data_IF_032730802959
#
_entry.id   IF_032730802959
#
_cell.length_a   1.000
_cell.length_b   1.000
_cell.length_c   1.000
_cell.angle_alpha   90.00
_cell.angle_beta   90.00
_cell.angle_gamma   90.00
#
_symmetry.space_group_name_H-M   'P 1'
#
loop_
_entity.id
_entity.type
_entity.pdbx_description
1 polymer ?
#
# COMPACT_ATOMS: atom_id res chain seq x y z
N UNK A 1 19.97 -2.55 -3.42
CA UNK A 1 19.00 -1.60 -4.33
C UNK A 1 17.94 -2.20 -4.98
N UNK A 2 17.53 -3.79 -4.75
CA UNK A 2 16.63 -4.59 -5.53
C UNK A 2 15.47 -3.99 -4.84
N UNK A 3 15.59 -3.94 -3.48
CA UNK A 3 13.70 -4.55 -2.91
C UNK A 3 12.87 -2.84 -2.60
N UNK A 4 13.75 -2.03 -2.86
CA UNK A 4 13.08 -0.68 -3.16
C UNK A 4 11.99 -0.60 -3.95
N UNK A 5 12.26 -1.15 -5.21
CA UNK A 5 12.07 -1.48 -6.48
C UNK A 5 10.94 -2.32 -6.45
N UNK A 6 10.76 -3.65 -6.40
CA UNK A 6 10.13 -4.20 -5.80
C UNK A 6 8.78 -3.94 -4.99
N UNK A 7 8.80 -3.26 -3.78
CA UNK A 7 7.59 -2.78 -2.81
C UNK A 7 7.07 -1.60 -3.63
N UNK A 8 7.74 -0.84 -4.77
CA UNK A 8 7.38 0.10 -5.43
C UNK A 8 6.00 -0.76 -6.09
N UNK A 9 6.33 -1.35 -7.07
CA UNK A 9 5.89 -2.05 -7.93
C UNK A 9 4.62 -2.72 -7.41
N UNK A 10 4.90 -3.43 -6.59
CA UNK A 10 3.73 -4.01 -5.81
C UNK A 10 2.97 -3.04 -5.45
N UNK A 11 3.49 -1.64 -4.55
CA UNK A 11 2.28 -1.38 -4.60
C UNK A 11 1.51 -0.84 -5.86
N UNK A 12 1.97 -0.10 -6.78
CA UNK A 12 1.59 0.13 -7.89
C UNK A 12 0.28 -0.97 -8.65
N UNK A 13 0.72 -2.13 -8.30
CA UNK A 13 0.06 -3.25 -9.07
C UNK A 13 -1.14 -3.33 -8.29
N UNK A 14 -1.21 -3.26 -6.97
CA UNK A 14 -1.94 -3.50 -6.08
C UNK A 14 -3.31 -2.11 -6.26
N UNK A 15 -2.94 -0.78 -6.41
CA UNK A 15 -3.36 0.45 -6.84
C UNK A 15 -4.08 0.29 -8.17
N UNK A 16 -3.67 -0.30 -9.20
CA UNK A 16 -3.93 -1.28 -10.37
C UNK A 16 -5.02 -2.07 -10.52
N UNK A 17 -5.21 -2.85 -8.83
CA UNK A 17 -6.18 -3.81 -9.00
C UNK A 17 -5.77 -5.50 -9.28
N UNK A 18 -4.49 -5.43 -9.58
CA UNK A 18 -3.64 -6.71 -9.90
C UNK A 18 -3.44 -7.62 -8.88
N UNK A 19 -4.25 -7.87 -7.60
CA UNK A 19 -3.98 -8.70 -6.60
C UNK A 19 -4.13 -9.84 -6.60
N UNK A 20 -2.72 -10.75 -7.73
CA UNK A 20 -2.60 -11.87 -7.84
C UNK A 20 -3.37 -12.83 -6.49
N UNK A 21 -3.87 -13.68 -6.89
CA UNK A 21 -4.68 -14.91 -5.63
C UNK A 21 -3.79 -15.09 -4.84
N UNK A 22 -2.28 -15.79 -5.37
CA UNK A 22 -1.96 -16.74 -4.45
C UNK A 22 -1.11 -15.65 -3.12
N UNK A 23 -0.98 -14.31 -3.47
CA UNK A 23 -0.83 -13.01 -2.67
C UNK A 23 -1.65 -13.01 -1.12
N UNK A 24 -2.98 -13.02 -1.78
CA UNK A 24 -4.08 -12.94 -1.05
C UNK A 24 -4.25 -14.19 0.17
N UNK A 25 -4.41 -15.55 -0.24
CA UNK A 25 -3.98 -16.56 0.06
C UNK A 25 -2.80 -16.77 1.65
N UNK A 26 -1.71 -16.35 1.14
CA UNK A 26 -0.68 -15.88 2.14
C UNK A 26 -0.65 -14.82 3.20
N UNK A 27 -1.44 -13.80 2.57
CA UNK A 27 -1.97 -12.88 3.17
C UNK A 27 -2.83 -13.15 4.53
N UNK A 28 -3.57 -14.26 4.39
CA UNK A 28 -4.40 -14.83 5.06
C UNK A 28 -4.20 -15.34 6.21
N UNK A 29 -2.98 -16.59 5.66
CA UNK A 29 -2.46 -17.38 6.94
C UNK A 29 -1.51 -16.61 7.29
N UNK A 30 -0.84 -15.47 7.22
CA UNK A 30 0.02 -14.59 7.80
C UNK A 30 -0.82 -13.60 9.06
N UNK A 31 -1.85 -13.31 8.71
CA UNK A 31 -3.44 -12.63 9.43
C UNK A 31 -3.16 -13.51 10.47
N UNK A 32 -3.65 -14.68 10.04
CA UNK A 32 -4.19 -15.84 11.61
C UNK A 32 -3.08 -16.18 11.93
N UNK A 33 -1.85 -15.75 11.62
CA UNK A 33 -0.75 -16.33 12.80
C UNK A 33 -0.41 -15.11 13.29
N UNK A 34 -0.67 -14.21 12.89
CA UNK A 34 0.76 -12.97 13.58
C UNK A 34 -0.53 -11.84 13.75
N UNK A 35 -2.11 -12.03 13.14
CA UNK A 35 -2.75 -11.00 13.77
C UNK A 35 -2.77 -10.02 12.58
N UNK A 36 -4.01 -8.93 12.07
CA UNK A 36 -4.22 -7.88 11.37
C UNK A 36 -3.48 -6.64 11.35
N UNK A 37 -3.07 -6.50 12.45
CA UNK A 37 -2.05 -5.35 13.25
C UNK A 37 -1.62 -4.72 11.85
N UNK A 38 -0.13 -5.81 11.14
CA UNK A 38 0.63 -4.66 10.49
C UNK A 38 -0.15 -4.30 9.12
N UNK A 39 -1.12 -5.57 8.35
CA UNK A 39 -1.72 -4.93 7.43
C UNK A 39 -2.49 -3.05 7.70
N UNK A 40 -3.04 -3.45 9.15
CA UNK A 40 -3.83 -1.95 9.41
C UNK A 40 -2.99 -0.93 9.42
N UNK A 41 -1.91 -0.88 10.03
CA UNK A 41 -0.61 0.33 9.75
C UNK A 41 -0.52 0.36 9.02
N UNK A 42 -0.11 -0.54 7.92
CA UNK A 42 0.36 -0.27 6.13
C UNK A 42 -0.94 0.42 5.86
N UNK A 43 -1.61 0.74 5.46
CA UNK A 43 -3.00 0.82 5.12
C UNK A 43 -3.34 1.82 5.57
N UNK A 44 -3.18 2.28 7.11
CA UNK A 44 -3.77 3.85 7.50
C UNK A 44 -2.34 4.96 6.70
N UNK A 45 -0.75 4.33 6.56
CA UNK A 45 0.01 4.72 6.13
C UNK A 45 0.06 5.33 5.00
N UNK A 46 -0.40 4.60 4.19
CA UNK A 46 -0.59 4.34 2.67
C UNK A 46 -1.83 5.63 2.60
N UNK A 47 -2.58 5.73 3.29
CA UNK A 47 -3.83 6.48 3.33
C UNK A 47 -3.52 7.72 3.58
N UNK A 48 -2.77 8.37 4.82
CA UNK A 48 -2.16 9.23 4.76
C UNK A 48 -1.40 10.03 3.98
N UNK A 49 -0.73 9.32 3.26
CA UNK A 49 0.43 9.50 1.99
C UNK A 49 -0.69 10.07 0.91
N UNK A 50 -1.35 9.23 0.43
CA UNK A 50 -2.18 9.59 -0.48
C UNK A 50 -3.22 10.67 -0.42
N UNK A 51 -3.82 10.86 0.85
CA UNK A 51 -3.98 12.35 1.34
C UNK A 51 -2.86 13.64 1.08
N UNK A 52 -2.15 13.40 1.86
CA UNK A 52 -0.94 14.01 1.40
C UNK A 52 -0.38 14.65 0.20
N UNK A 53 -0.45 13.86 -0.68
CA UNK A 53 -0.10 13.63 -2.50
C UNK A 53 -0.87 14.66 -3.30
N UNK A 54 -2.22 14.36 -2.57
CA UNK A 54 -3.12 15.25 -2.81
C UNK A 54 -3.32 16.60 -2.43
N UNK A 55 -2.83 16.60 -1.03
CA UNK A 55 -3.27 18.53 -0.99
C UNK A 55 -1.75 19.08 -1.10
N UNK A 56 -0.81 18.28 -1.64
CA UNK A 56 0.08 19.21 -1.83
C UNK A 56 -0.04 19.60 -3.27
N UNK A 57 -0.24 18.62 -4.41
CA UNK A 57 -0.83 18.82 -5.70
C UNK A 57 -2.22 19.67 -5.40
N UNK A 58 -2.90 19.75 -4.71
CA UNK A 58 -3.85 21.08 -5.08
C UNK A 58 -3.17 22.32 -4.09
N UNK A 59 -2.05 22.43 -3.87
CA UNK A 59 -1.46 23.83 -2.94
C UNK A 59 -0.53 23.94 -4.45
N UNK A 60 0.22 23.30 -5.12
CA UNK A 60 1.06 23.69 -5.84
C UNK A 60 0.30 24.15 -7.00
N UNK A 61 -0.78 23.80 -7.44
CA UNK A 61 -1.59 24.63 -8.18
C UNK A 61 -2.53 25.48 -8.03
N UNK A 62 -3.15 25.62 -6.88
CA UNK A 62 -3.68 26.57 -6.34
C UNK A 62 -3.02 26.96 -5.13
N UNK A 63 -2.38 27.98 -5.50
CA UNK A 63 -1.58 28.86 -4.40
C UNK A 63 -2.42 29.42 -2.76
#
# INVERSE_FOLDING_TARGET
MKGLFQVFRAVASAMIGVGKKKHLTQDFEATEKTGPWPYIVVGLVMTVLFIGTILFAVRLVLP
#
